data_IF_527531595248
#
_entry.id   IF_527531595248
#
_cell.length_a   1.000
_cell.length_b   1.000
_cell.length_c   1.000
_cell.angle_alpha   90.00
_cell.angle_beta   90.00
_cell.angle_gamma   90.00
#
_symmetry.space_group_name_H-M   'P 1'
#
loop_
_entity.id
_entity.type
_entity.pdbx_description
1 polymer ?
#
# COMPACT_ATOMS: atom_id res chain seq x y z
N UNK A 1 17.06 2.31 -13.00
CA UNK A 1 17.16 2.19 -11.83
C UNK A 1 16.36 2.84 -10.70
N UNK A 2 15.74 4.29 -11.28
CA UNK A 2 15.11 5.08 -10.59
C UNK A 2 13.57 4.61 -10.64
N UNK A 3 13.09 4.07 -11.39
CA UNK A 3 11.84 3.25 -10.91
C UNK A 3 11.79 2.61 -9.83
N UNK A 4 12.76 1.18 -9.70
CA UNK A 4 12.83 0.62 -8.59
C UNK A 4 13.01 1.55 -7.30
N UNK A 5 13.51 2.68 -7.09
CA UNK A 5 14.21 3.64 -6.21
C UNK A 5 13.05 4.12 -5.77
N UNK A 6 12.20 4.35 -6.80
CA UNK A 6 10.75 5.33 -6.70
C UNK A 6 9.50 4.78 -5.72
N UNK A 7 9.78 3.42 -6.48
CA UNK A 7 9.09 2.05 -6.18
C UNK A 7 9.27 1.81 -4.20
N UNK A 8 10.56 1.77 -4.14
CA UNK A 8 11.03 1.46 -2.55
C UNK A 8 10.47 2.70 -1.54
N UNK A 9 10.88 3.99 -2.31
CA UNK A 9 10.38 5.42 -1.59
C UNK A 9 8.98 5.31 -1.26
N UNK A 10 7.89 4.89 -2.23
CA UNK A 10 6.90 5.44 -2.25
C UNK A 10 6.29 4.12 -1.25
N UNK A 11 6.65 2.98 -1.54
CA UNK A 11 6.30 1.97 -0.18
C UNK A 11 6.89 1.89 0.99
N UNK A 12 7.62 2.97 1.63
CA UNK A 12 8.41 3.41 2.80
C UNK A 12 7.34 3.81 3.37
N UNK A 13 7.09 5.05 2.52
CA UNK A 13 6.16 5.64 3.24
C UNK A 13 4.88 5.43 2.94
N UNK A 14 4.28 4.30 2.34
CA UNK A 14 2.78 3.80 2.16
C UNK A 14 2.91 3.28 4.01
N UNK A 15 4.65 2.98 3.98
CA UNK A 15 4.07 2.21 5.38
C UNK A 15 4.24 2.73 6.56
N UNK A 16 4.37 3.85 6.63
CA UNK A 16 4.63 4.86 7.89
C UNK A 16 3.01 4.79 7.89
N UNK A 17 2.23 5.24 6.69
CA UNK A 17 1.08 5.68 7.00
C UNK A 17 0.38 4.46 7.29
N UNK A 18 0.35 3.44 7.31
CA UNK A 18 0.10 2.36 7.60
C UNK A 18 0.21 1.75 8.64
N UNK A 19 1.76 1.82 9.27
CA UNK A 19 1.72 1.87 10.61
C UNK A 19 1.09 2.85 11.58
N UNK A 20 0.64 4.10 11.10
CA UNK A 20 0.23 5.25 12.00
C UNK A 20 -1.50 4.65 12.22
N UNK A 21 -2.06 4.56 10.99
CA UNK A 21 -3.76 3.50 11.03
C UNK A 21 -3.62 2.56 12.10
N UNK A 22 -2.87 1.74 11.67
CA UNK A 22 -3.05 0.28 12.51
C UNK A 22 -2.10 1.06 14.27
N UNK A 23 -1.37 1.90 14.41
CA UNK A 23 -1.23 1.93 16.07
C UNK A 23 -2.59 2.62 16.29
N UNK A 24 -2.98 3.40 15.31
CA UNK A 24 -4.80 3.96 16.29
C UNK A 24 -5.47 3.07 16.47
N UNK A 25 -6.13 2.19 15.45
CA UNK A 25 -6.61 0.70 15.93
C UNK A 25 -6.49 0.81 16.81
N UNK A 26 -5.12 -0.27 16.98
CA UNK A 26 -4.95 -0.91 18.25
C UNK A 26 -5.37 0.17 19.87
N UNK A 27 -4.95 1.55 19.38
CA UNK A 27 -4.96 2.24 21.05
C UNK A 27 -6.96 2.34 21.11
N UNK A 28 -7.33 2.39 19.94
CA UNK A 28 -8.94 2.62 19.99
C UNK A 28 -9.68 0.88 20.54
N UNK A 29 -8.87 0.17 20.36
CA UNK A 29 -9.08 -1.42 20.69
C UNK A 29 -10.21 -1.77 20.40
N UNK A 30 -10.35 -1.18 18.43
CA UNK A 30 -11.36 -1.78 17.64
C UNK A 30 -10.66 -2.17 16.80
N UNK A 31 -9.51 -3.31 17.08
CA UNK A 31 -9.07 -4.20 15.95
C UNK A 31 -10.39 -5.28 15.40
N UNK A 32 -10.17 -5.17 14.48
CA UNK A 32 -11.34 -5.98 13.84
C UNK A 32 -10.48 -7.67 13.42
N UNK A 33 -9.23 -7.38 13.74
CA UNK A 33 -8.21 -8.64 13.52
C UNK A 33 -8.21 -9.60 14.85
N UNK A 34 -8.98 -10.93 14.55
CA UNK A 34 -8.69 -11.74 16.16
C UNK A 34 -7.89 -12.03 16.92
N UNK A 35 -6.77 -12.10 16.00
CA UNK A 35 -5.76 -12.21 16.49
C UNK A 35 -4.82 -10.99 17.47
N UNK A 36 -4.90 -9.86 16.80
CA UNK A 36 -4.43 -8.29 17.50
C UNK A 36 -5.57 -8.41 18.95
N UNK A 37 -6.94 -8.45 19.01
CA UNK A 37 -8.26 -8.67 19.82
C UNK A 37 -6.92 -9.88 21.03
N UNK A 38 -6.72 -10.50 20.09
CA UNK A 38 -6.57 -11.87 21.38
C UNK A 38 -5.01 -11.68 21.90
N UNK A 39 -4.15 -10.70 21.32
CA UNK A 39 -3.12 -10.37 21.66
C UNK A 39 -3.08 -9.29 22.87
N UNK A 40 -4.21 -8.45 22.24
CA UNK A 40 -4.74 -7.26 23.66
C UNK A 40 -5.08 -7.92 24.95
N UNK A 41 -5.73 -9.17 24.84
CA UNK A 41 -6.94 -9.50 26.26
C UNK A 41 -5.44 -10.35 26.78
N UNK A 42 -4.20 -10.91 26.25
CA UNK A 42 -3.28 -11.48 26.71
C UNK A 42 -2.39 -10.86 27.70
N UNK A 43 -2.94 -9.21 27.78
CA UNK A 43 -2.07 -8.11 28.30
C UNK A 43 -0.68 -7.80 27.63
N UNK A 44 -0.52 -7.69 26.30
CA UNK A 44 0.79 -8.04 25.75
C UNK A 44 0.82 -6.19 25.59
N UNK A 45 1.64 -5.47 25.90
CA UNK A 45 2.25 -3.89 25.98
C UNK A 45 1.94 -3.60 24.65
N UNK A 46 1.21 -2.51 23.75
CA UNK A 46 0.70 -2.12 23.16
C UNK A 46 2.10 -1.74 22.52
N UNK A 47 3.41 -1.51 23.02
CA UNK A 47 4.93 -1.11 22.21
C UNK A 47 5.44 -2.23 21.93
N UNK A 48 5.11 -3.71 22.23
CA UNK A 48 5.36 -4.73 21.79
C UNK A 48 4.77 -5.39 20.57
N UNK A 49 3.48 -4.55 20.79
CA UNK A 49 2.75 -5.27 19.48
C UNK A 49 3.42 -4.48 18.39
N UNK A 50 3.41 -3.48 18.87
CA UNK A 50 3.83 -2.02 17.67
C UNK A 50 5.17 -2.47 16.80
N UNK A 51 5.98 -2.88 17.62
CA UNK A 51 7.53 -3.26 16.72
C UNK A 51 7.16 -4.06 15.81
N UNK A 52 6.62 -5.56 15.91
CA UNK A 52 6.89 -6.66 15.35
C UNK A 52 5.75 -6.42 13.92
N UNK A 53 4.54 -5.49 14.20
CA UNK A 53 3.79 -5.10 13.18
C UNK A 53 4.21 -3.89 12.25
N UNK A 54 5.40 -3.01 12.63
CA UNK A 54 5.83 -1.96 11.83
C UNK A 54 6.76 -2.51 11.41
N UNK A 55 7.83 -3.47 11.63
CA UNK A 55 8.58 -4.18 11.16
C UNK A 55 8.06 -4.68 10.02
N UNK A 56 6.44 -5.68 9.82
CA UNK A 56 6.46 -6.56 9.28
C UNK A 56 6.04 -5.26 8.13
N UNK A 57 5.22 -4.51 8.33
CA UNK A 57 4.35 -3.61 7.39
C UNK A 57 5.86 -2.88 6.62
N UNK A 58 6.44 -2.55 7.03
CA UNK A 58 7.81 -1.79 6.08
C UNK A 58 8.32 -2.71 5.15
N UNK A 59 8.59 -4.27 5.60
CA UNK A 59 8.99 -5.40 5.01
C UNK A 59 8.03 -5.30 3.89
N UNK A 60 6.70 -5.57 3.70
CA UNK A 60 5.70 -5.67 2.90
C UNK A 60 5.83 -4.57 1.92
N UNK A 61 5.25 -3.36 2.53
CA UNK A 61 5.21 -2.43 1.86
C UNK A 61 6.65 -2.14 0.65
N UNK A 62 7.67 -1.72 1.38
CA UNK A 62 8.61 -1.69 0.33
C UNK A 62 9.01 -2.48 -0.49
N UNK A 63 8.71 -3.95 -0.24
CA UNK A 63 8.32 -5.30 -1.59
C UNK A 63 7.66 -4.79 -2.15
N UNK A 64 6.10 -4.51 -1.65
CA UNK A 64 5.76 -4.20 -3.10
C UNK A 64 5.73 -2.89 -4.19
N UNK A 65 6.42 -1.95 -2.79
CA UNK A 65 6.88 -0.91 -3.76
C UNK A 65 8.08 -1.42 -4.79
N UNK A 66 8.79 -2.41 -3.91
CA UNK A 66 9.96 -2.40 -5.13
C UNK A 66 9.53 -3.22 -6.10
N UNK A 67 8.49 -4.16 -6.09
CA UNK A 67 7.52 -5.07 -7.22
C UNK A 67 6.70 -3.93 -8.20
N UNK A 68 6.26 -2.79 -7.87
CA UNK A 68 5.61 -1.72 -8.75
C UNK A 68 6.86 -1.53 -9.38
N UNK A 69 7.46 -0.42 -8.52
CA UNK A 69 8.81 -0.33 -9.52
C UNK A 69 9.10 -1.11 -10.63
N UNK A 70 9.59 -2.77 -10.49
CA UNK A 70 10.10 -3.52 -11.57
C UNK A 70 8.98 -3.18 -12.95
N UNK A 71 7.68 -3.46 -12.24
CA UNK A 71 6.73 -3.34 -13.41
C UNK A 71 6.37 -2.08 -14.16
N UNK A 72 6.52 -0.69 -13.29
CA UNK A 72 6.82 0.59 -13.80
C UNK A 72 7.72 0.43 -15.11
N UNK A 73 9.28 0.07 -14.49
CA UNK A 73 10.44 -0.24 -15.74
C UNK A 73 9.74 -1.07 -16.63
N UNK A 74 9.04 -2.26 -16.90
CA UNK A 74 8.52 -3.28 -17.83
C UNK A 74 8.07 -2.25 -18.89
N UNK A 75 6.60 -1.77 -18.22
CA UNK A 75 5.81 -0.63 -18.97
C UNK A 75 6.34 0.28 -19.63
N UNK A 76 7.21 0.57 -18.66
CA UNK A 76 8.04 2.17 -19.47
C UNK A 76 8.81 1.46 -20.85
N UNK A 77 9.56 0.40 -20.36
CA UNK A 77 10.44 0.19 -21.64
C UNK A 77 9.50 -0.61 -23.10
N UNK A 78 8.11 -1.35 -22.75
CA UNK A 78 7.05 -2.28 -23.69
C UNK A 78 6.32 -1.52 -23.93
N UNK A 79 6.11 -0.75 -23.16
CA UNK A 79 4.39 0.04 -23.62
C UNK A 79 4.89 1.62 -23.50
N UNK A 80 4.17 2.10 -24.47
CA UNK A 80 4.25 3.84 -24.66
C UNK A 80 3.07 4.39 -24.56
N UNK A 81 3.76 5.82 -23.69
CA UNK A 81 2.06 6.71 -23.96
C UNK A 81 1.87 6.86 -22.29
N UNK A 82 1.75 8.60 -22.12
CA UNK A 82 1.52 8.84 -20.79
C UNK A 82 -0.51 9.30 -21.16
N UNK A 83 -0.83 9.51 -20.20
CA UNK A 83 -2.31 9.63 -20.17
C UNK A 83 -2.99 9.67 -18.62
N UNK A 84 -4.60 9.77 -18.39
CA UNK A 84 -4.73 9.77 -17.12
C UNK A 84 -3.97 10.95 -15.96
N UNK A 85 -3.23 11.34 -16.46
CA UNK A 85 -2.55 12.11 -15.62
C UNK A 85 -1.28 11.63 -15.13
N UNK A 86 -0.87 10.33 -15.82
CA UNK A 86 -0.12 9.81 -15.74
C UNK A 86 1.23 9.29 -16.77
N UNK A 87 3.01 9.46 -16.34
CA UNK A 87 2.91 9.28 -17.19
C UNK A 87 3.15 7.62 -18.18
N UNK A 88 2.66 6.73 -17.60
CA UNK A 88 2.51 5.54 -18.24
C UNK A 88 1.02 5.10 -17.62
N UNK A 89 0.24 5.46 -18.76
CA UNK A 89 -1.73 5.02 -18.83
C UNK A 89 -1.64 3.89 -18.34
N UNK A 90 -0.87 2.78 -19.14
CA UNK A 90 -0.97 1.05 -19.04
C UNK A 90 -0.69 0.75 -17.76
N UNK A 91 0.35 1.20 -16.72
CA UNK A 91 0.51 0.69 -15.84
C UNK A 91 -0.17 1.59 -14.43
N UNK A 92 -0.53 2.87 -14.67
CA UNK A 92 -1.51 3.38 -13.51
C UNK A 92 -2.92 2.43 -14.11
N UNK A 93 -3.42 2.00 -15.13
CA UNK A 93 -4.38 1.46 -15.21
C UNK A 93 -4.44 0.00 -14.79
N UNK A 94 -3.31 -1.04 -15.18
CA UNK A 94 -2.80 -1.83 -14.09
C UNK A 94 -3.33 -1.89 -12.83
N UNK A 95 -2.46 -1.00 -12.33
CA UNK A 95 -2.78 -0.64 -10.56
C UNK A 95 -3.92 -0.62 -10.18
N UNK A 96 -5.23 0.37 -10.99
CA UNK A 96 -6.17 0.48 -11.07
C UNK A 96 -7.27 -0.80 -11.02
N UNK A 97 -6.67 -1.84 -12.24
CA UNK A 97 -7.51 -2.78 -12.14
C UNK A 97 -7.30 -3.67 -10.69
N UNK A 98 -6.04 -4.08 -10.60
CA UNK A 98 -5.04 -4.28 -9.24
C UNK A 98 -6.16 -4.06 -8.59
N UNK A 99 -6.31 -3.18 -7.73
CA UNK A 99 -6.94 -2.28 -6.55
C UNK A 99 -8.65 -2.62 -6.55
N UNK A 100 -9.55 -2.53 -7.72
CA UNK A 100 -10.62 -3.03 -8.02
C UNK A 100 -10.85 -4.44 -7.47
N UNK A 101 -9.71 -5.37 -7.87
CA UNK A 101 -9.82 -6.68 -7.64
C UNK A 101 -9.60 -6.91 -6.01
N UNK A 102 -8.51 -6.20 -6.01
CA UNK A 102 -8.53 -6.38 -4.26
C UNK A 102 -10.13 -5.79 -3.35
N UNK A 103 -10.48 -4.98 -3.79
CA UNK A 103 -11.70 -4.21 -3.05
C UNK A 103 -13.25 -5.75 -3.51
N UNK A 104 -12.82 -5.73 -4.56
CA UNK A 104 -14.14 -6.87 -4.67
C UNK A 104 -13.68 -8.31 -4.32
N UNK A 105 -12.34 -8.83 -3.59
CA UNK A 105 -12.46 -9.61 -2.95
C UNK A 105 -12.55 -9.56 -1.24
N UNK A 106 -12.14 -8.25 -1.38
CA UNK A 106 -12.53 -7.72 0.31
C UNK A 106 -13.98 -7.70 0.41
N UNK A 107 -14.68 -7.16 -0.19
CA UNK A 107 -16.52 -7.28 -0.17
C UNK A 107 -16.83 -8.59 -0.39
N UNK A 108 -15.93 -9.69 -1.15
CA UNK A 108 -16.81 -10.88 -1.16
C UNK A 108 -16.05 -11.83 0.31
N UNK A 109 -15.22 -11.17 0.64
CA UNK A 109 -14.60 -12.02 2.16
C UNK A 109 -15.88 -11.29 3.08
N UNK A 110 -15.86 -10.37 3.37
CA UNK A 110 -16.27 -9.58 4.65
C UNK A 110 -17.99 -9.23 4.33
N UNK A 111 -18.45 -8.84 3.08
CA UNK A 111 -19.71 -9.13 3.14
C UNK A 111 -20.01 -7.22 3.08
N UNK A 112 -19.00 -6.34 3.72
CA UNK A 112 -18.87 -5.15 3.30
C UNK A 112 -17.47 -4.39 3.37
N UNK A 113 -17.49 -2.90 2.74
CA UNK A 113 -16.55 -2.67 2.61
C UNK A 113 -16.23 -1.22 3.79
N UNK A 114 -15.18 -1.75 4.89
CA UNK A 114 -15.33 -0.50 5.98
C UNK A 114 -14.80 0.69 5.38
N UNK A 115 -14.54 1.45 5.25
CA UNK A 115 -14.47 3.07 5.05
C UNK A 115 -12.78 3.19 5.41
N UNK A 116 -12.17 2.68 6.05
CA UNK A 116 -10.95 3.01 6.20
C UNK A 116 -10.26 1.80 5.83
N UNK A 117 -10.72 0.60 4.94
CA UNK A 117 -9.91 0.19 3.96
C UNK A 117 -10.27 1.39 2.60
N UNK A 118 -11.47 1.79 2.27
CA UNK A 118 -11.23 2.55 1.25
C UNK A 118 -10.52 3.59 1.35
N UNK A 119 -10.28 3.98 2.06
CA UNK A 119 -9.59 5.36 2.13
C UNK A 119 -8.20 4.79 2.34
N UNK A 120 -7.41 3.83 2.76
CA UNK A 120 -6.11 3.12 2.67
C UNK A 120 -6.20 2.78 1.67
N UNK A 121 -6.58 2.59 0.21
CA UNK A 121 -6.91 1.91 -0.84
C UNK A 121 -6.83 3.08 -2.16
N UNK A 122 -7.54 4.22 -1.59
CA UNK A 122 -7.33 5.77 -2.16
C UNK A 122 -6.26 5.72 -2.40
N UNK A 123 -5.76 6.14 -0.71
CA UNK A 123 -4.18 6.63 -0.84
C UNK A 123 -3.46 6.17 -1.53
N UNK A 124 -3.58 4.28 -1.53
CA UNK A 124 -2.56 4.09 -2.16
C UNK A 124 -2.33 3.59 -3.60
N UNK A 125 -3.71 4.02 -3.99
CA UNK A 125 -3.56 4.73 -5.82
C UNK A 125 -3.23 5.51 -6.28
N UNK A 126 -3.51 6.93 -5.21
CA UNK A 126 -2.46 8.45 -5.33
C UNK A 126 -1.28 7.76 -5.65
N UNK A 127 -0.79 7.47 -4.35
CA UNK A 127 1.03 6.97 -4.01
C UNK A 127 1.40 6.53 -5.01
N UNK A 128 0.87 4.91 -5.41
CA UNK A 128 1.43 4.02 -6.20
C UNK A 128 1.13 4.21 -7.95
N UNK A 129 -0.45 4.76 -8.50
CA UNK A 129 -0.55 4.61 -9.53
C UNK A 129 -0.06 5.90 -10.36
N UNK A 130 -0.26 6.88 -9.23
CA UNK A 130 0.02 8.54 -9.77
C UNK A 130 1.52 9.27 -9.24
N UNK A 131 1.57 8.76 -8.01
CA UNK A 131 3.15 9.66 -7.09
C UNK A 131 4.34 8.61 -7.71
N UNK A 132 4.10 7.56 -7.81
CA UNK A 132 5.61 7.24 -8.19
C UNK A 132 5.79 6.73 -9.24
N UNK A 133 4.82 7.06 -10.57
CA UNK A 133 5.46 7.20 -11.73
C UNK A 133 5.98 8.66 -11.82
N UNK A 134 5.46 9.59 -11.12
CA UNK A 134 6.17 11.28 -11.05
C UNK A 134 7.22 11.09 -10.44
N UNK A 135 7.70 10.65 -9.66
CA UNK A 135 8.92 10.86 -8.74
C UNK A 135 9.95 9.82 -9.74
N UNK A 136 9.66 8.83 -10.60
CA UNK A 136 10.25 8.10 -11.59
C UNK A 136 11.22 8.79 -12.61
N UNK A 137 10.37 9.34 -13.30
CA UNK A 137 10.13 10.83 -14.00
C UNK A 137 10.79 11.87 -13.36
N UNK A 138 11.19 12.41 -12.05
CA UNK A 138 11.90 13.15 -11.64
C UNK A 138 13.65 12.56 -11.23
N UNK A 139 13.83 10.97 -11.90
CA UNK A 139 15.29 10.73 -11.83
C UNK A 139 15.38 10.32 -10.56
N UNK A 140 14.42 10.62 -9.19
CA UNK A 140 14.36 9.88 -8.09
C UNK A 140 14.76 8.64 -8.32
#
# INVERSE_FOLDING_TARGET
MAEVFSGFVVGYAFSLLFTAVAAVMVIEGRSQVPYLTKAIAQNIGAAQLAVPISLLAFLVWTLVGVLLGLMYRAARLNLAGGGLGSPNWPFTLAVLIAIVAFLAVVYYAWRRLPWRVLLMTLVFAGMFAWGMPHLAELGL
#
